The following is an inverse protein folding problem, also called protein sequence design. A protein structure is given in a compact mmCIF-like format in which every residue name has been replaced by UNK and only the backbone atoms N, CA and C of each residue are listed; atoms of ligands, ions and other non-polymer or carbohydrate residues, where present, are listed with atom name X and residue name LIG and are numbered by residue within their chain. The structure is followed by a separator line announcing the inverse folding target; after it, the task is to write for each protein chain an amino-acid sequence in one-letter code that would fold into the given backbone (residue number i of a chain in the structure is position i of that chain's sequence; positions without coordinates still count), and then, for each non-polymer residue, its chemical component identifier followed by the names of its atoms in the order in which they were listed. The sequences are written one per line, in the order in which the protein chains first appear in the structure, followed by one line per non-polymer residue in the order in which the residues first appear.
data_IF_979173728354
#
_entry.id   IF_979173728354
#
_cell.length_a   1.000
_cell.length_b   1.000
_cell.length_c   1.000
_cell.angle_alpha   90.00
_cell.angle_beta   90.00
_cell.angle_gamma   90.00
#
_symmetry.space_group_name_H-M   'P 1'
#
loop_
_entity.id
_entity.type
_entity.pdbx_description
1 polymer ?
#
# COMPACT_ATOMS: atom_id res chain seq x y z
N UNK A 1 -6.56 5.28 7.36
CA UNK A 1 -6.11 3.88 7.91
C UNK A 1 -4.50 4.03 7.78
N UNK A 2 -3.92 4.08 9.11
CA UNK A 2 -2.21 4.50 9.06
C UNK A 2 -1.51 2.87 9.44
N UNK A 3 -0.68 3.06 8.90
CA UNK A 3 0.87 1.62 9.42
C UNK A 3 1.77 1.99 10.67
N UNK A 4 0.87 1.58 11.88
CA UNK A 4 2.31 2.39 12.86
C UNK A 4 3.78 1.11 12.78
N UNK A 5 4.91 1.51 12.53
CA UNK A 5 6.26 0.71 12.86
C UNK A 5 6.43 0.96 14.59
N UNK A 6 6.27 -0.76 14.78
CA UNK A 6 6.56 -1.33 15.70
C UNK A 6 7.66 -1.77 16.31
N UNK A 7 8.44 -1.31 15.55
CA UNK A 7 9.78 -1.42 15.80
C UNK A 7 10.88 -0.51 16.73
N UNK A 8 12.49 -0.85 17.24
CA UNK A 8 12.48 0.26 17.50
C UNK A 8 14.12 0.63 16.96
N UNK A 9 13.28 0.75 15.24
CA UNK A 9 14.32 1.28 14.85
C UNK A 9 13.84 1.94 12.99
N UNK A 10 13.97 3.08 12.72
CA UNK A 10 13.35 3.89 11.78
C UNK A 10 13.75 2.62 10.55
N UNK A 11 12.25 2.80 9.91
CA UNK A 11 11.87 1.69 8.74
C UNK A 11 11.27 2.49 8.00
N UNK A 12 11.65 1.47 6.68
CA UNK A 12 10.24 2.06 5.65
C UNK A 12 9.48 0.84 5.53
N UNK A 13 7.94 1.36 4.95
CA UNK A 13 6.86 0.91 5.07
C UNK A 13 6.27 0.78 3.48
N UNK A 14 5.88 -0.56 3.32
CA UNK A 14 5.04 -0.68 2.18
C UNK A 14 3.90 -1.44 2.56
N UNK A 15 3.03 -1.17 1.44
CA UNK A 15 1.42 -1.82 1.53
C UNK A 15 1.05 -2.43 0.42
N UNK A 16 0.30 -2.90 0.70
CA UNK A 16 -0.65 -3.70 -0.33
C UNK A 16 -2.34 -3.53 -0.30
N UNK A 17 -3.21 -2.90 -1.19
CA UNK A 17 -4.44 -2.28 -1.19
C UNK A 17 -4.84 -3.45 -1.67
N UNK A 18 -6.03 -4.75 -0.80
CA UNK A 18 -6.54 -5.83 -1.55
C UNK A 18 -8.39 -5.37 -1.61
N UNK A 19 -8.78 -5.46 -2.37
CA UNK A 19 -10.34 -5.07 -2.68
C UNK A 19 -11.14 -6.12 -3.24
N UNK A 20 -11.83 -6.49 -2.16
CA UNK A 20 -12.86 -7.80 -2.44
C UNK A 20 -14.44 -7.47 -2.08
N UNK A 21 -15.33 -7.84 -2.06
CA UNK A 21 -16.34 -7.67 -2.17
C UNK A 21 -16.75 -8.99 -1.06
N UNK A 22 -17.49 -8.39 0.39
CA UNK A 22 -17.38 -9.84 1.73
C UNK A 22 -18.76 -9.75 2.18
N UNK A 23 -19.66 -10.54 2.16
CA UNK A 23 -20.67 -10.80 2.84
C UNK A 23 -20.34 -10.37 4.25
N UNK A 24 -21.03 -9.56 5.31
CA UNK A 24 -21.32 -9.50 6.62
C UNK A 24 -21.61 -10.64 7.59
N UNK A 25 -22.04 -11.62 7.17
CA UNK A 25 -22.54 -12.45 7.59
C UNK A 25 -21.35 -13.52 8.41
N UNK A 26 -20.94 -13.95 7.38
CA UNK A 26 -20.14 -14.81 7.69
C UNK A 26 -18.64 -14.83 6.96
N UNK A 27 -18.63 -13.46 6.27
CA UNK A 27 -17.39 -12.94 5.90
C UNK A 27 -16.59 -13.26 4.54
N UNK A 28 -17.17 -14.41 4.24
CA UNK A 28 -17.12 -15.07 2.38
C UNK A 28 -16.52 -14.03 1.51
N UNK A 29 -16.20 -14.32 0.90
CA UNK A 29 -15.38 -13.51 -0.03
C UNK A 29 -16.26 -13.65 -1.62
N UNK A 30 -16.60 -12.66 -2.53
CA UNK A 30 -17.46 -12.89 -3.72
C UNK A 30 -16.66 -13.60 -4.86
N UNK A 31 -16.95 -14.26 -5.98
CA UNK A 31 -16.01 -15.03 -6.66
C UNK A 31 -15.60 -13.72 -7.51
N UNK A 32 -16.16 -12.67 -7.93
CA UNK A 32 -15.80 -11.58 -8.77
C UNK A 32 -15.14 -10.38 -7.96
N UNK A 33 -13.56 -10.06 -8.15
CA UNK A 33 -13.26 -9.10 -7.79
C UNK A 33 -13.62 -7.68 -7.93
N UNK A 34 -14.10 -6.51 -7.04
CA UNK A 34 -14.52 -5.19 -7.59
C UNK A 34 -13.11 -4.48 -8.34
N UNK A 35 -13.68 -3.96 -9.33
CA UNK A 35 -13.02 -3.13 -10.15
C UNK A 35 -12.62 -1.90 -10.12
N UNK A 36 -12.04 -1.08 -9.73
CA UNK A 36 -11.33 0.08 -9.61
C UNK A 36 -12.43 1.35 -10.64
N UNK A 37 -12.71 2.02 -9.80
CA UNK A 37 -13.39 3.37 -11.09
C UNK A 37 -14.87 3.04 -12.23
N UNK A 38 -15.04 1.61 -12.41
CA UNK A 38 -16.80 0.62 -12.29
C UNK A 38 -17.21 0.20 -10.99
N UNK A 39 -16.73 -0.29 -10.00
CA UNK A 39 -17.25 -0.82 -8.83
C UNK A 39 -17.62 0.02 -7.20
N UNK A 40 -16.44 0.88 -7.57
CA UNK A 40 -15.97 1.83 -6.81
C UNK A 40 -15.04 2.78 -6.82
N UNK A 41 -14.51 4.51 -6.20
CA UNK A 41 -13.64 4.87 -6.19
C UNK A 41 -12.99 5.10 -5.58
N UNK A 42 -11.41 4.91 -5.41
CA UNK A 42 -10.30 4.97 -4.44
C UNK A 42 -9.62 6.22 -4.73
N UNK A 43 -9.05 6.80 -3.36
CA UNK A 43 -8.39 8.07 -3.78
C UNK A 43 -7.31 8.18 -2.58
N UNK A 44 -5.78 8.01 -3.23
CA UNK A 44 -4.42 7.63 -2.74
C UNK A 44 -4.01 8.72 -2.02
N UNK A 45 -3.17 8.48 -0.99
CA UNK A 45 -2.33 10.05 -0.73
C UNK A 45 -0.92 9.81 -1.66
N UNK A 46 -1.05 10.81 -2.56
CA UNK A 46 -0.12 10.28 -3.63
C UNK A 46 1.15 11.36 -3.15
N UNK A 47 0.24 12.34 -2.00
CA UNK A 47 2.04 13.04 -1.83
C UNK A 47 2.91 12.43 -1.15
N UNK A 48 2.25 11.42 -0.33
CA UNK A 48 3.15 10.74 0.73
C UNK A 48 3.63 9.17 0.27
N UNK A 49 2.48 8.77 -0.41
CA UNK A 49 2.85 7.57 -0.97
C UNK A 49 3.15 7.48 -2.30
N UNK A 50 3.52 6.15 -3.13
CA UNK A 50 3.92 5.90 -4.38
C UNK A 50 3.49 4.70 -4.82
N UNK A 51 3.25 4.57 -6.05
CA UNK A 51 3.11 2.65 -6.45
C UNK A 51 4.65 2.51 -7.12
N UNK A 52 4.73 1.06 -6.34
CA UNK A 52 5.93 0.45 -7.33
C UNK A 52 5.59 -0.07 -8.37
N UNK A 53 6.65 -0.50 -8.90
CA UNK A 53 6.39 -1.31 -10.09
C UNK A 53 6.36 -2.61 -9.95
N UNK A 54 6.00 -3.22 -8.55
CA UNK A 54 5.73 -4.59 -7.65
C UNK A 54 4.21 -4.68 -7.38
N UNK A 55 3.57 -3.73 -7.78
CA UNK A 55 2.18 -3.22 -6.92
C UNK A 55 1.89 -3.16 -5.60
N UNK A 56 3.12 -2.96 -4.98
CA UNK A 56 2.88 -2.63 -3.62
C UNK A 56 3.14 -0.72 -3.56
N UNK A 57 2.13 -0.55 -2.66
CA UNK A 57 2.06 1.33 -2.59
C UNK A 57 3.56 1.79 -1.28
N UNK A 58 4.56 2.56 -1.22
CA UNK A 58 5.69 2.57 -0.52
C UNK A 58 5.08 3.92 -0.20
N UNK A 59 5.32 4.05 1.03
CA UNK A 59 5.65 5.56 2.38
C UNK A 59 7.04 6.27 2.08
N UNK A 60 7.20 7.38 1.40
CA UNK A 60 8.37 7.96 0.67
C UNK A 60 9.24 7.64 1.78
N UNK A 61 8.89 8.52 2.97
CA UNK A 61 9.53 8.88 4.23
C UNK A 61 10.36 6.98 5.11
N UNK A 62 11.17 7.24 5.53
CA UNK A 62 11.65 6.50 6.53
C UNK A 62 11.15 6.64 7.73
N UNK A 63 9.58 5.31 8.83
CA UNK A 63 8.99 5.61 9.67
C UNK A 63 9.80 5.38 11.08
N UNK A 64 10.18 6.79 12.12
CA UNK A 64 10.47 6.59 13.47
C UNK A 64 9.70 5.45 13.94
N UNK A 65 10.56 5.01 14.76
CA UNK A 65 10.08 3.99 16.19
C UNK A 65 9.21 4.61 16.47
N UNK A 66 8.00 3.55 16.48
CA UNK A 66 6.66 3.81 17.46
C UNK A 66 6.02 5.29 16.46
N UNK A 67 6.75 5.48 15.50
CA UNK A 67 5.89 6.23 14.82
C UNK A 67 4.81 5.72 13.68
N UNK A 68 4.10 6.92 13.04
CA UNK A 68 3.03 6.13 11.90
C UNK A 68 3.32 6.64 10.39
N UNK A 69 2.95 5.93 9.82
CA UNK A 69 2.72 7.05 8.20
C UNK A 69 1.42 7.26 8.28
N UNK A 70 1.32 8.29 7.09
CA UNK A 70 0.26 9.09 6.97
C UNK A 70 -0.88 8.12 6.20
N UNK A 71 -2.46 8.54 6.39
CA UNK A 71 -3.26 7.49 5.13
C UNK A 71 -2.99 7.36 4.25
N UNK A 72 -2.31 5.97 3.77
CA UNK A 72 -2.57 5.36 2.52
C UNK A 72 -3.84 5.96 1.30
N UNK A 73 -4.68 5.60 2.16
CA UNK A 73 -6.58 5.94 1.15
C UNK A 73 -6.74 6.91 2.03
N UNK A 74 -7.08 8.16 1.05
CA UNK A 74 -7.85 9.46 1.54
C UNK A 74 -9.59 8.90 1.64
N UNK A 75 -9.87 8.37 0.42
CA UNK A 75 -11.37 8.03 0.22
C UNK A 75 -11.22 6.95 -0.21
N UNK A 76 -12.59 5.88 -0.14
CA UNK A 76 -12.75 5.05 -0.61
C UNK A 76 -14.49 4.92 -0.67
N UNK A 77 -15.17 4.69 -1.80
CA UNK A 77 -16.26 4.96 -2.12
C UNK A 77 -17.30 3.71 -3.02
N UNK A 78 -18.12 3.16 -2.87
CA UNK A 78 -19.01 1.92 -3.32
C UNK A 78 -19.76 2.66 -3.98
N UNK A 79 -19.64 2.72 -5.66
CA UNK A 79 -20.94 2.61 -6.80
C UNK A 79 -21.83 1.56 -6.46
N UNK A 80 -22.82 2.66 -6.17
CA UNK A 80 -24.21 1.09 -5.90
C UNK A 80 -24.63 0.31 -6.58
N UNK A 81 -24.88 0.99 -7.55
CA UNK A 81 -25.54 0.32 -8.89
C UNK A 81 -24.73 -1.58 -9.30
N UNK A 82 -23.52 -1.22 -8.59
CA UNK A 82 -22.33 -2.33 -9.14
C UNK A 82 -21.97 -3.64 -7.97
N UNK A 83 -22.82 -3.09 -6.20
CA UNK A 83 -22.70 -4.12 -5.20
C UNK A 83 -23.71 -5.13 -5.51
N UNK A 84 -22.64 -6.27 -5.44
CA UNK A 84 -23.69 -7.95 -5.03
C UNK A 84 -24.26 -7.68 -4.30
N UNK A 85 -25.90 -8.56 -4.52
CA UNK A 85 -26.66 -8.69 -3.40
C UNK A 85 -25.97 -9.06 -2.15
N UNK A 86 -26.67 -8.73 -1.35
CA UNK A 86 -25.81 -9.35 0.19
C UNK A 86 -24.58 -9.65 0.37
N UNK A 87 -23.24 -8.64 -0.32
CA UNK A 87 -22.64 -8.10 0.19
C UNK A 87 -21.94 -6.77 0.08
N UNK A 88 -20.69 -6.80 0.50
CA UNK A 88 -19.77 -4.98 0.91
C UNK A 88 -19.11 -5.02 0.54
N UNK A 89 -18.46 -3.47 0.10
CA UNK A 89 -17.04 -3.48 -0.31
C UNK A 89 -15.84 -3.56 1.06
N UNK A 90 -15.05 -4.16 0.97
CA UNK A 90 -13.82 -4.79 1.65
C UNK A 90 -12.72 -4.20 1.54
N UNK A 91 -11.99 -3.32 1.96
CA UNK A 91 -10.57 -3.11 1.40
C UNK A 91 -9.71 -3.42 2.78
N UNK A 92 -8.68 -4.10 2.59
CA UNK A 92 -8.22 -4.77 3.26
C UNK A 92 -6.54 -4.20 3.34
N UNK A 93 -5.82 -3.45 3.83
CA UNK A 93 -4.28 -3.30 3.97
C UNK A 93 -3.28 -3.85 4.33
N UNK A 94 -2.48 -5.22 3.86
CA UNK A 94 -1.45 -5.34 4.59
C UNK A 94 -0.09 -4.55 4.37
N UNK A 95 0.32 -4.45 5.54
CA UNK A 95 1.71 -3.50 5.97
C UNK A 95 2.80 -4.46 5.91
N UNK A 96 3.88 -3.83 5.09
CA UNK A 96 5.07 -4.99 5.55
C UNK A 96 6.50 -3.78 5.51
N UNK A 97 7.23 -3.83 6.33
CA UNK A 97 8.10 -2.93 6.76
C UNK A 97 9.49 -3.62 6.83
N UNK A 98 10.62 -2.59 6.46
CA UNK A 98 12.27 -3.06 6.42
C UNK A 98 13.12 -2.07 7.29
N UNK A 99 14.13 -2.11 7.79
CA UNK A 99 15.11 -1.09 8.52
C UNK A 99 15.30 -0.45 7.28
N UNK A 100 15.25 0.94 7.67
CA UNK A 100 16.09 2.07 7.04
C UNK A 100 17.46 2.03 6.25
N UNK A 101 18.09 1.28 7.21
CA UNK A 101 19.83 1.24 7.31
C UNK A 101 19.69 -0.47 8.04
N UNK A 102 20.59 -1.51 7.16
CA UNK A 102 22.12 -0.73 5.47
C UNK A 102 20.88 -0.37 4.59
N UNK A 103 20.99 0.44 3.98
CA UNK A 103 20.40 1.22 2.42
C UNK A 103 20.76 -0.14 1.42
N UNK A 104 21.65 -0.64 1.16
CA UNK A 104 21.38 -2.23 0.34
C UNK A 104 20.66 -2.78 0.79
N UNK A 105 20.14 -3.37 2.08
CA UNK A 105 19.26 -4.22 2.30
C UNK A 105 18.09 -3.79 1.86
N UNK A 106 17.42 -2.63 1.77
CA UNK A 106 16.64 -1.74 1.58
C UNK A 106 16.49 -2.32 -0.45
N UNK A 107 17.23 -1.91 -1.36
CA UNK A 107 17.37 -1.95 -2.38
C UNK A 107 17.56 -3.44 -2.84
N UNK A 108 18.09 -3.94 -1.90
CA UNK A 108 18.42 -5.71 -2.18
C UNK A 108 16.70 -6.48 -2.12
N UNK A 109 16.14 -5.99 -1.53
CA UNK A 109 14.76 -6.54 -0.58
C UNK A 109 13.28 -6.01 -1.56
N UNK A 110 13.88 -4.40 -1.90
CA UNK A 110 12.62 -3.97 -3.03
C UNK A 110 13.46 -3.47 -4.37
N UNK A 111 13.15 -4.15 -4.84
CA UNK A 111 13.55 -3.67 -6.03
C UNK A 111 12.84 -3.02 -6.79
N UNK A 112 11.71 -2.65 -6.60
CA UNK A 112 10.69 -1.55 -7.30
C UNK A 112 11.05 -0.10 -6.50
N UNK A 113 12.19 -0.05 -5.70
CA UNK A 113 12.33 1.35 -4.74
C UNK A 113 13.99 1.53 -5.25
N UNK A 114 14.22 2.67 -4.76
CA UNK A 114 15.54 2.88 -4.93
C UNK A 114 16.01 4.03 -3.57
N UNK A 115 17.30 3.40 -2.68
CA UNK A 115 17.63 5.00 -1.60
C UNK A 115 18.95 5.11 -1.56
N UNK A 116 19.69 6.17 -1.72
CA UNK A 116 21.06 6.20 -1.82
C UNK A 116 22.23 6.73 -0.23
N UNK A 117 21.10 7.30 0.29
CA UNK A 117 21.31 8.07 1.65
C UNK A 117 20.52 7.17 2.40
N UNK A 118 21.64 6.64 4.04
CA UNK A 118 20.71 6.56 4.99
C UNK A 118 20.15 7.47 5.47
N UNK A 119 18.39 6.38 6.15
CA UNK A 119 17.21 7.44 6.10
C UNK A 119 16.74 8.03 5.73
N UNK A 120 17.16 7.82 3.56
CA UNK A 120 16.57 8.89 2.61
C UNK A 120 15.38 8.36 2.42
N UNK A 121 14.69 9.68 1.34
CA UNK A 121 13.70 9.00 0.51
C UNK A 121 13.78 8.38 -0.37
N UNK A 122 12.80 7.05 -0.46
CA UNK A 122 12.49 6.06 -1.38
C UNK A 122 11.88 7.38 -2.66
N UNK A 123 12.27 6.34 -3.78
CA UNK A 123 11.94 7.08 -5.05
C UNK A 123 12.06 5.58 -5.91
N UNK A 124 11.23 5.59 -6.52
CA UNK A 124 10.78 4.62 -7.55
C UNK A 124 11.99 4.06 -8.14
N UNK A 125 12.22 3.37 -8.53
CA UNK A 125 13.06 2.11 -9.62
C UNK A 125 12.92 2.79 -10.79
N UNK A 126 13.68 3.49 -11.77
CA UNK A 126 13.41 3.70 -12.92
C UNK A 126 12.97 2.45 -14.00
N UNK A 127 11.88 2.30 -13.94
CA UNK A 127 11.85 1.29 -15.65
C UNK A 127 13.09 0.79 -16.24
N UNK A 128 14.14 -0.19 -16.10
CA UNK A 128 14.96 -0.23 -17.03
C UNK A 128 14.13 -1.04 -18.54
N UNK A 129 13.86 -0.10 -19.79
CA UNK A 129 13.35 -0.34 -20.58
C UNK A 129 14.39 -1.35 -21.34
N UNK A 130 14.17 -2.76 -20.89
CA UNK A 130 14.80 -3.79 -21.78
C UNK A 130 14.58 -3.15 -23.69
N UNK A 131 15.21 -2.77 -24.30
CA UNK A 131 15.32 -2.78 -25.63
C UNK A 131 15.85 -4.19 -26.26
#
# INVERSE_FOLDING_TARGET
MTISNTGDTEAYIRAAIIVTWKDAENGNVYGAAPVAGTDYTIELNEAEWFEGSDGYYYYRQPVAPRGETSALINSCTVIQDKTPAGYGLNVEILGSAIQSVPVSVVNEKWPAVNVTTPHGCLNPASKEVQE
#
